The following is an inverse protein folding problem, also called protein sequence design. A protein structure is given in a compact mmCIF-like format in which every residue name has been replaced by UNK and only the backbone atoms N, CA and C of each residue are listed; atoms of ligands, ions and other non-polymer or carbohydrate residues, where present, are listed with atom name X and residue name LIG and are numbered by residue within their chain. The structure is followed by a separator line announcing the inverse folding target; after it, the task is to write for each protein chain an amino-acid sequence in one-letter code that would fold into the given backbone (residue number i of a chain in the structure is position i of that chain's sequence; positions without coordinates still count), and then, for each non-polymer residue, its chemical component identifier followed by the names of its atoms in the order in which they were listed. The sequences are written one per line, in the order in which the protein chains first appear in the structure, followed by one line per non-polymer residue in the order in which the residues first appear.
data_IF_468451597890
#
_entry.id   IF_468451597890
#
_cell.length_a   1.000
_cell.length_b   1.000
_cell.length_c   1.000
_cell.angle_alpha   90.00
_cell.angle_beta   90.00
_cell.angle_gamma   90.00
#
_symmetry.space_group_name_H-M   'P 1'
#
loop_
_entity.id
_entity.type
_entity.pdbx_description
1 polymer ?
#
# COMPACT_ATOMS: atom_id res chain seq x y z
N UNK A 1 -18.14 11.52 6.37
CA UNK A 1 -17.83 12.93 5.47
C UNK A 1 -16.57 13.19 6.65
N UNK A 2 -16.88 13.39 8.00
CA UNK A 2 -15.55 13.26 8.78
C UNK A 2 -14.61 12.71 8.46
N UNK A 3 -15.04 11.21 8.78
CA UNK A 3 -13.86 10.00 8.16
C UNK A 3 -13.32 10.42 6.84
N UNK A 4 -13.90 10.85 6.15
CA UNK A 4 -13.00 10.86 4.57
C UNK A 4 -12.03 12.51 5.01
N UNK A 5 -12.57 13.15 5.92
CA UNK A 5 -11.97 14.27 5.63
C UNK A 5 -10.32 13.85 6.48
N UNK A 6 -10.55 13.40 7.51
CA UNK A 6 -9.76 12.60 8.41
C UNK A 6 -8.83 12.00 7.78
N UNK A 7 -9.09 10.82 6.97
CA UNK A 7 -8.61 10.13 6.30
C UNK A 7 -7.72 10.90 5.24
N UNK A 8 -8.52 11.30 4.50
CA UNK A 8 -7.42 12.77 3.21
C UNK A 8 -6.52 13.59 4.58
N UNK A 9 -6.91 14.20 5.42
CA UNK A 9 -5.65 14.53 6.35
C UNK A 9 -4.72 13.75 6.93
N UNK A 10 -5.07 12.59 7.27
CA UNK A 10 -4.05 11.71 7.44
C UNK A 10 -3.13 11.35 6.43
N UNK A 11 -3.60 11.06 5.07
CA UNK A 11 -2.90 10.75 3.90
C UNK A 11 -1.74 11.07 3.66
N UNK A 12 -2.59 12.71 4.01
CA UNK A 12 -1.44 14.04 3.00
C UNK A 12 -0.18 14.35 3.96
N UNK A 13 -0.43 14.00 5.26
CA UNK A 13 0.36 14.09 6.41
C UNK A 13 1.39 13.07 6.33
N UNK A 14 1.05 12.06 6.52
CA UNK A 14 1.39 10.73 5.84
C UNK A 14 2.63 10.68 5.09
N UNK A 15 2.01 10.94 3.46
CA UNK A 15 2.97 10.80 2.39
C UNK A 15 4.19 12.46 2.68
N UNK A 16 4.09 13.10 2.97
CA UNK A 16 4.65 14.65 3.46
C UNK A 16 5.73 13.89 4.55
N UNK A 17 5.45 12.99 5.47
CA UNK A 17 6.42 12.60 6.03
C UNK A 17 7.44 11.77 5.73
N UNK A 18 6.70 10.84 4.77
CA UNK A 18 7.76 10.04 4.12
C UNK A 18 8.45 10.40 3.45
N UNK A 19 7.47 11.53 2.79
CA UNK A 19 8.98 12.69 1.43
C UNK A 19 10.31 13.08 2.29
N UNK A 20 9.86 13.59 3.47
CA UNK A 20 10.69 14.93 4.40
C UNK A 20 12.08 13.32 4.95
N UNK A 21 11.33 12.32 5.22
CA UNK A 21 12.01 11.22 6.49
C UNK A 21 12.98 10.65 5.37
N UNK A 22 12.68 10.12 3.84
CA UNK A 22 13.61 9.27 2.76
C UNK A 22 14.26 11.00 1.92
N UNK A 23 14.06 11.81 2.13
CA UNK A 23 14.99 12.68 1.82
C UNK A 23 16.21 13.46 2.36
N UNK A 24 16.06 13.64 3.74
CA UNK A 24 16.44 14.44 4.85
C UNK A 24 17.38 13.55 5.30
N UNK A 25 17.18 12.08 5.45
CA UNK A 25 17.43 11.19 6.36
C UNK A 25 18.67 10.71 5.25
N UNK A 26 18.47 10.84 4.21
CA UNK A 26 18.98 9.93 2.94
C UNK A 26 18.51 8.42 3.25
N UNK A 27 17.32 7.95 3.53
CA UNK A 27 17.32 6.50 3.59
C UNK A 27 17.45 5.59 1.93
N UNK A 28 18.06 4.24 1.86
CA UNK A 28 17.49 3.94 0.74
C UNK A 28 16.43 3.43 0.80
N UNK A 29 15.50 3.25 0.10
CA UNK A 29 14.33 3.02 -0.24
C UNK A 29 14.33 1.51 0.28
N UNK A 30 14.72 0.39 -0.39
CA UNK A 30 14.85 -0.66 0.19
C UNK A 30 15.10 -0.89 2.07
N UNK A 31 15.80 0.03 2.67
CA UNK A 31 15.86 -0.19 3.80
C UNK A 31 14.67 0.52 4.52
N UNK A 32 13.77 1.65 3.77
CA UNK A 32 12.42 2.58 4.43
C UNK A 32 11.38 0.91 4.36
N UNK A 33 11.30 0.78 2.99
CA UNK A 33 10.39 -0.95 2.81
C UNK A 33 10.41 -1.41 3.67
N UNK A 34 11.62 -2.15 4.27
CA UNK A 34 11.76 -3.21 4.95
C UNK A 34 11.04 -3.04 6.18
N UNK A 35 11.62 -2.31 6.80
CA UNK A 35 10.99 -1.24 7.95
C UNK A 35 9.24 -0.87 8.10
N UNK A 36 8.65 -0.54 6.76
CA UNK A 36 7.23 -0.35 6.57
C UNK A 36 6.56 -1.62 6.18
N UNK A 37 6.96 -2.83 5.95
CA UNK A 37 6.71 -3.65 5.65
C UNK A 37 6.60 -4.88 7.11
N UNK A 38 7.73 -4.52 7.85
CA UNK A 38 7.79 -4.76 9.38
C UNK A 38 6.68 -4.33 10.58
N UNK A 39 6.65 -2.99 10.11
CA UNK A 39 5.10 -2.09 10.63
C UNK A 39 4.09 -2.65 10.55
N UNK A 40 4.23 -3.01 9.12
CA UNK A 40 2.58 -3.56 8.46
C UNK A 40 2.22 -4.74 9.17
N UNK A 41 3.43 -5.58 8.87
CA UNK A 41 2.93 -7.07 9.68
C UNK A 41 2.41 -7.55 11.15
N UNK A 42 3.13 -6.24 11.78
CA UNK A 42 3.13 -6.35 13.53
C UNK A 42 1.53 -5.32 13.32
N UNK A 43 1.58 -4.50 12.79
CA UNK A 43 0.02 -3.90 13.34
C UNK A 43 -1.33 -4.48 12.55
N UNK A 44 -0.84 -5.57 11.41
CA UNK A 44 -1.87 -6.04 10.97
C UNK A 44 -2.29 -7.13 11.85
N UNK A 45 -0.97 -8.21 12.33
CA UNK A 45 -0.92 -9.37 13.34
C UNK A 45 -1.83 -9.03 14.74
N UNK A 46 -1.32 -7.13 15.41
CA UNK A 46 -2.54 -6.32 16.61
C UNK A 46 -3.65 -6.59 16.28
N UNK A 47 -4.03 -5.85 14.88
CA UNK A 47 -5.63 -5.56 14.64
C UNK A 47 -6.05 -7.15 14.36
N UNK A 48 -5.56 -8.19 13.94
CA UNK A 48 -6.01 -9.52 14.34
C UNK A 48 -6.40 -10.03 15.28
N UNK A 49 -5.26 -9.79 16.45
CA UNK A 49 -5.36 -10.30 17.52
C UNK A 49 -7.03 -9.90 18.16
N UNK A 50 -7.03 -8.60 18.16
CA UNK A 50 -7.61 -7.16 18.63
C UNK A 50 -9.50 -7.65 17.96
N UNK A 51 -9.80 -7.88 16.85
CA UNK A 51 -11.32 -7.85 15.87
C UNK A 51 -11.60 -9.14 15.74
N UNK A 52 -10.41 -10.07 16.07
CA UNK A 52 -11.10 -11.38 15.72
C UNK A 52 -9.84 -12.27 14.85
N UNK A 53 -9.92 -13.69 15.61
CA UNK A 53 -9.23 -14.47 15.00
C UNK A 53 -9.94 -15.73 14.58
N UNK A 54 -10.42 -15.41 13.23
CA UNK A 54 -11.18 -16.97 12.53
C UNK A 54 -10.33 -17.55 11.61
N UNK A 55 -9.55 -18.33 12.07
CA UNK A 55 -9.14 -19.41 11.15
C UNK A 55 -10.02 -20.20 10.75
N UNK A 56 -9.82 -20.01 9.52
CA UNK A 56 -10.90 -21.36 8.87
C UNK A 56 -9.17 -22.56 8.21
N UNK A 57 -9.49 -23.18 7.74
CA UNK A 57 -8.66 -24.39 7.28
C UNK A 57 -8.43 -24.07 5.87
N UNK A 58 -9.50 -23.43 4.79
CA UNK A 58 -9.79 -23.30 3.81
C UNK A 58 -8.61 -21.84 3.59
N UNK A 59 -7.97 -21.41 4.42
CA UNK A 59 -7.45 -20.21 4.35
C UNK A 59 -5.75 -20.34 3.36
N UNK A 60 -5.83 -21.59 3.97
CA UNK A 60 -4.54 -22.30 3.96
C UNK A 60 -4.76 -23.34 2.37
N UNK A 61 -5.51 -22.98 1.90
CA UNK A 61 -5.74 -23.89 0.52
C UNK A 61 -5.05 -23.52 -0.49
N UNK A 62 -4.02 -24.31 -1.39
CA UNK A 62 -3.14 -24.13 -2.07
C UNK A 62 -3.21 -22.64 -3.11
N UNK A 63 -4.56 -22.89 -3.43
CA UNK A 63 -5.12 -21.47 -4.49
C UNK A 63 -4.86 -20.01 -3.81
N UNK A 64 -5.63 -20.29 -2.00
CA UNK A 64 -5.32 -19.02 -1.60
C UNK A 64 -3.89 -18.45 -0.95
N UNK A 65 -2.87 -19.38 -0.93
CA UNK A 65 -1.65 -19.58 -0.52
C UNK A 65 -0.61 -18.47 -1.85
N UNK A 66 -1.09 -19.33 -2.94
CA UNK A 66 -0.54 -18.65 -4.27
C UNK A 66 -1.21 -17.56 -4.66
N UNK A 67 -2.56 -17.03 -3.99
CA UNK A 67 -2.92 -15.63 -4.53
C UNK A 67 -2.34 -14.79 -3.23
N UNK A 68 -1.86 -15.17 -2.18
CA UNK A 68 -1.44 -14.50 -1.22
C UNK A 68 0.02 -13.69 -1.46
N UNK A 69 1.17 -15.03 -1.92
CA UNK A 69 2.11 -14.59 -2.19
C UNK A 69 1.73 -13.75 -3.79
N UNK A 70 1.15 -13.78 -4.60
CA UNK A 70 1.00 -12.93 -5.49
C UNK A 70 0.91 -11.31 -5.21
N UNK A 71 -0.32 -11.29 -4.45
CA UNK A 71 -0.58 -9.76 -3.48
C UNK A 71 0.92 -9.30 -2.88
N UNK A 72 1.20 -10.36 -2.28
CA UNK A 72 2.81 -9.63 -1.82
C UNK A 72 3.65 -8.99 -2.38
N UNK A 73 3.88 -10.02 -3.56
CA UNK A 73 5.26 -9.55 -4.87
C UNK A 73 4.23 -8.03 -5.31
N UNK A 74 3.44 -8.17 -6.09
CA UNK A 74 2.61 -6.50 -6.24
C UNK A 74 3.03 -5.79 -5.37
N UNK A 75 2.28 -6.34 -4.19
CA UNK A 75 2.58 -4.81 -2.77
C UNK A 75 4.05 -4.53 -3.16
N UNK A 76 5.31 -4.98 -3.42
CA UNK A 76 6.31 -5.06 -2.45
C UNK A 76 7.29 -3.76 -4.23
N UNK A 77 6.12 -4.51 -5.28
CA UNK A 77 6.65 -3.56 -6.56
C UNK A 77 5.98 -2.69 -6.52
N UNK A 78 5.07 -2.26 -6.26
CA UNK A 78 3.97 -1.01 -6.22
C UNK A 78 4.45 0.12 -5.18
N UNK A 79 5.02 -0.59 -3.85
CA UNK A 79 5.51 0.53 -2.85
C UNK A 79 7.15 0.53 -3.10
N UNK A 80 7.75 -0.03 -3.74
CA UNK A 80 9.41 0.50 -4.35
C UNK A 80 9.41 1.31 -5.53
N UNK A 81 8.09 1.38 -6.81
CA UNK A 81 7.80 2.43 -7.75
C UNK A 81 7.33 3.45 -6.94
N UNK A 82 6.59 3.36 -6.02
CA UNK A 82 5.41 4.48 -5.32
C UNK A 82 6.65 5.07 -4.70
N UNK A 83 7.87 4.85 -3.69
CA UNK A 83 8.80 5.85 -2.49
C UNK A 83 9.78 6.13 -3.20
N UNK A 84 9.81 5.26 -5.06
CA UNK A 84 11.24 5.90 -6.23
C UNK A 84 10.39 6.88 -6.36
N UNK A 85 9.32 7.27 -7.31
CA UNK A 85 8.79 7.93 -7.42
C UNK A 85 8.40 9.18 -6.47
N UNK A 86 8.22 9.14 -5.35
CA UNK A 86 8.20 9.90 -3.89
C UNK A 86 9.15 10.44 -4.18
N UNK A 87 10.84 9.92 -3.90
CA UNK A 87 11.91 10.07 -3.79
C UNK A 87 12.24 10.75 -4.86
N UNK A 88 11.94 10.84 -6.00
CA UNK A 88 12.34 11.56 -7.39
C UNK A 88 11.64 12.80 -7.51
N UNK A 89 10.57 12.89 -7.22
CA UNK A 89 9.92 14.07 -8.20
C UNK A 89 9.46 15.04 -6.75
N UNK A 90 8.50 16.34 -7.47
CA UNK A 90 8.20 16.99 -6.24
C UNK A 90 6.65 16.37 -5.38
N UNK A 91 6.62 16.94 -4.65
CA UNK A 91 4.83 16.31 -3.33
C UNK A 91 3.94 16.52 -4.70
N UNK A 92 3.56 17.73 -4.99
CA UNK A 92 2.57 18.15 -6.08
C UNK A 92 2.84 17.37 -7.51
N UNK A 93 3.99 17.23 -7.79
CA UNK A 93 3.82 16.61 -9.46
C UNK A 93 3.71 14.55 -8.81
N UNK A 94 4.36 14.15 -7.80
CA UNK A 94 3.81 13.11 -7.12
C UNK A 94 2.14 12.58 -6.91
N UNK A 95 1.87 13.47 -6.02
CA UNK A 95 0.23 13.05 -6.03
C UNK A 95 -0.57 13.58 -7.18
N UNK A 96 -0.20 14.13 -8.11
CA UNK A 96 -0.76 14.68 -9.71
C UNK A 96 -1.08 13.05 -10.25
N UNK A 97 0.43 12.21 -9.88
CA UNK A 97 0.46 11.03 -10.62
C UNK A 97 -0.75 9.77 -10.04
N UNK A 98 -0.56 9.95 -8.89
CA UNK A 98 -1.21 9.38 -7.42
C UNK A 98 -2.89 9.73 -8.26
N UNK A 99 -3.22 10.37 -8.22
CA UNK A 99 -4.64 10.64 -8.94
C UNK A 99 -4.83 9.97 -9.99
N UNK A 100 -3.86 9.64 -10.73
CA UNK A 100 -4.67 8.86 -12.00
C UNK A 100 -4.41 7.02 -11.72
N UNK A 101 -4.06 7.19 -10.47
CA UNK A 101 -4.07 5.45 -10.29
C UNK A 101 -5.41 4.61 -10.55
N UNK A 102 -6.14 5.31 -9.67
CA UNK A 102 -7.91 4.63 -9.92
C UNK A 102 -8.12 4.31 -11.14
N UNK A 103 -7.95 5.56 -12.42
CA UNK A 103 -8.15 4.79 -13.53
C UNK A 103 -7.50 3.82 -14.12
N UNK A 104 -6.49 3.24 -13.99
CA UNK A 104 -5.91 1.83 -13.83
C UNK A 104 -6.79 0.53 -13.14
N UNK A 105 -7.45 0.84 -12.24
CA UNK A 105 -8.32 0.30 -11.45
C UNK A 105 -9.35 0.02 -11.89
N UNK A 106 -10.05 1.13 -12.62
CA UNK A 106 -11.23 1.10 -13.21
C UNK A 106 -11.30 0.35 -14.77
N UNK A 107 -9.66 -0.01 -15.13
CA UNK A 107 -9.56 -0.29 -16.62
C UNK A 107 -9.83 -1.71 -16.55
N UNK A 108 -9.00 -2.01 -15.20
CA UNK A 108 -8.64 -3.47 -14.75
C UNK A 108 -9.87 -4.01 -14.22
N UNK A 109 -11.01 -3.34 -13.64
CA UNK A 109 -12.34 -3.54 -13.29
C UNK A 109 -12.62 -4.06 -14.29
N UNK A 110 -13.12 -3.03 -15.51
CA UNK A 110 -13.87 -3.47 -17.01
C UNK A 110 -13.11 -4.92 -17.43
N UNK A 111 -11.55 -4.89 -17.70
CA UNK A 111 -10.74 -6.49 -18.22
C UNK A 111 -11.19 -7.81 -17.71
N UNK A 112 -11.39 -7.57 -16.04
CA UNK A 112 -11.68 -8.81 -15.41
C UNK A 112 -12.82 -9.10 -14.97
N UNK A 113 -13.51 -8.23 -14.03
CA UNK A 113 -14.39 -8.40 -13.64
C UNK A 113 -16.34 -7.76 -14.63
N UNK A 114 -15.77 -7.30 -15.73
CA UNK A 114 -16.95 -6.87 -16.49
C UNK A 114 -17.41 -7.90 -17.80
N UNK A 115 -17.31 -9.54 -17.66
CA UNK A 115 -17.23 -10.54 -18.37
C UNK A 115 -18.37 -11.30 -17.64
N UNK A 116 -20.01 -11.07 -17.05
CA UNK A 116 -20.77 -11.97 -16.94
C UNK A 116 -21.96 -10.74 -15.96
#
# INVERSE_FOLDING_TARGET
MLSLILASFFDATATSIDKFVINRKGLKIDVFLFYLFFYLFISAGIMLLLFGFHISTEMFSLDNLILFVLMILIAITWNWFYFRGLKSEKLEEFESWILFAPLLTIIFSILFFNFN
#
